data_IF_025774735778
#
_entry.id   IF_025774735778
#
_cell.length_a   1.000
_cell.length_b   1.000
_cell.length_c   1.000
_cell.angle_alpha   90.00
_cell.angle_beta   90.00
_cell.angle_gamma   90.00
#
_symmetry.space_group_name_H-M   'P 1'
#
loop_
_entity.id
_entity.type
_entity.pdbx_description
1 polymer ?
#
# COMPACT_ATOMS: atom_id res chain seq x y z
N UNK A 1 39.38 4.08 11.32
CA UNK A 1 37.99 4.13 10.94
C UNK A 1 37.19 4.94 9.91
N UNK A 2 36.83 4.29 8.49
CA UNK A 2 36.51 5.11 7.71
C UNK A 2 35.23 5.88 7.51
N UNK A 3 35.16 6.50 6.93
CA UNK A 3 33.77 7.96 6.97
C UNK A 3 33.15 7.29 5.77
N UNK A 4 33.21 6.08 5.00
CA UNK A 4 32.79 5.65 3.34
C UNK A 4 31.48 5.26 3.57
N UNK A 5 31.06 4.32 4.41
CA UNK A 5 30.03 3.75 4.40
C UNK A 5 28.67 4.17 5.32
N UNK A 6 28.60 5.65 4.73
CA UNK A 6 26.94 6.30 5.66
C UNK A 6 26.46 6.44 4.23
N UNK A 7 26.48 6.50 3.29
CA UNK A 7 25.26 6.82 2.19
C UNK A 7 24.64 6.22 1.35
N UNK A 8 24.14 4.81 1.72
CA UNK A 8 23.50 4.34 1.31
C UNK A 8 22.16 3.79 1.82
N UNK A 9 22.03 3.90 3.18
CA UNK A 9 20.98 3.61 3.98
C UNK A 9 20.33 4.98 4.07
N UNK A 10 19.84 5.81 3.43
CA UNK A 10 18.90 7.10 3.36
C UNK A 10 17.59 6.55 3.38
N UNK A 11 16.84 5.43 2.39
CA UNK A 11 15.63 5.85 1.88
C UNK A 11 15.04 4.99 3.30
N UNK A 12 15.45 3.79 3.77
CA UNK A 12 14.85 3.39 5.47
C UNK A 12 15.04 4.06 6.50
N UNK A 13 15.43 5.52 6.40
CA UNK A 13 15.19 5.92 7.52
C UNK A 13 13.86 5.81 8.26
N UNK A 14 13.30 5.75 10.00
CA UNK A 14 12.32 5.98 10.76
C UNK A 14 12.10 7.49 10.34
N UNK A 15 12.73 8.53 10.28
CA UNK A 15 12.41 10.00 10.59
C UNK A 15 11.52 10.42 9.05
N UNK A 16 12.39 9.86 8.06
CA UNK A 16 11.65 10.17 6.79
C UNK A 16 10.04 9.63 6.58
N UNK A 17 10.52 8.04 6.67
CA UNK A 17 9.08 7.77 6.60
C UNK A 17 7.76 8.20 7.55
N UNK A 18 8.58 8.83 8.92
CA UNK A 18 7.16 9.53 9.79
C UNK A 18 7.22 10.99 9.30
N UNK A 19 8.12 11.34 8.45
CA UNK A 19 7.69 13.07 7.83
C UNK A 19 6.79 12.58 6.64
N UNK A 20 6.54 11.23 5.88
CA UNK A 20 5.76 11.49 4.08
C UNK A 20 4.73 11.26 4.99
N UNK A 21 4.33 10.48 6.45
CA UNK A 21 3.44 10.03 6.68
C UNK A 21 2.41 11.35 7.51
N UNK A 22 3.25 12.36 7.74
CA UNK A 22 2.80 13.41 8.20
C UNK A 22 1.92 14.26 7.37
N UNK A 23 2.78 14.33 6.03
CA UNK A 23 2.57 15.39 5.10
C UNK A 23 0.90 14.46 4.51
N UNK A 24 0.52 13.27 4.50
CA UNK A 24 -0.60 12.70 4.12
C UNK A 24 -1.36 12.28 5.36
N UNK A 25 -1.31 13.97 6.32
CA UNK A 25 -1.95 13.71 7.35
C UNK A 25 -2.10 12.98 8.31
N UNK A 26 -1.31 11.83 8.27
CA UNK A 26 -1.10 10.72 9.35
C UNK A 26 -0.23 11.06 10.80
N UNK A 27 -0.59 11.12 12.20
CA UNK A 27 -0.08 11.34 12.96
C UNK A 27 0.51 10.10 14.35
N UNK A 28 1.80 9.72 14.27
CA UNK A 28 1.81 8.71 14.77
C UNK A 28 2.29 8.67 16.02
N UNK A 29 2.01 9.40 17.05
CA UNK A 29 2.59 9.90 18.63
C UNK A 29 1.99 8.83 19.14
N UNK A 30 1.40 7.61 18.95
CA UNK A 30 0.76 6.35 19.97
C UNK A 30 1.22 4.75 19.44
N UNK A 31 1.24 5.23 17.65
CA UNK A 31 2.09 4.28 17.16
C UNK A 31 2.65 3.63 16.71
N UNK A 32 3.62 2.17 16.35
CA UNK A 32 4.75 2.35 16.32
C UNK A 32 4.66 1.27 14.65
N UNK A 33 3.76 1.20 14.13
CA UNK A 33 3.47 0.77 12.71
C UNK A 33 1.73 1.49 11.83
N UNK A 34 2.09 1.80 10.66
CA UNK A 34 1.58 1.90 10.04
C UNK A 34 0.93 0.91 8.93
N UNK A 35 -0.19 0.84 9.08
CA UNK A 35 -1.14 -0.48 8.40
C UNK A 35 -2.42 0.56 7.37
N UNK A 36 -2.18 0.37 6.22
CA UNK A 36 -3.10 0.63 5.09
C UNK A 36 -3.98 -0.40 4.61
N UNK A 37 -5.19 0.46 4.81
CA UNK A 37 -6.47 -0.96 4.23
C UNK A 37 -7.06 -0.04 2.62
N UNK A 38 -6.28 -0.97 1.66
CA UNK A 38 -6.89 -0.85 0.42
C UNK A 38 -8.09 -2.16 -0.32
N UNK A 39 -8.50 -2.01 -0.50
CA UNK A 39 -9.27 -3.12 -1.52
C UNK A 39 -10.60 -2.38 -2.02
N UNK A 40 -11.29 -2.91 -3.07
CA UNK A 40 -12.14 -2.73 -4.37
C UNK A 40 -14.08 -2.14 -3.35
N UNK A 41 -14.86 -1.41 -3.94
CA UNK A 41 -16.11 -0.97 -3.06
C UNK A 41 -16.72 -2.35 -2.98
N UNK A 42 -17.23 -2.33 -1.75
CA UNK A 42 -17.79 -3.32 -1.03
C UNK A 42 -17.70 -4.53 -1.27
N UNK A 43 -15.84 -5.11 -1.16
CA UNK A 43 -15.20 -6.03 -0.51
C UNK A 43 -15.71 -6.34 1.27
N UNK A 44 -16.47 -5.43 1.73
CA UNK A 44 -16.02 -5.59 3.46
C UNK A 44 -15.53 -5.21 3.84
N UNK A 45 -14.57 -4.05 3.14
CA UNK A 45 -13.56 -3.30 3.87
C UNK A 45 -13.89 -2.37 5.07
N UNK A 46 -14.67 -1.88 4.91
CA UNK A 46 -15.02 -1.22 6.30
C UNK A 46 -15.81 -1.77 7.25
N UNK A 47 -16.06 -3.51 7.09
CA UNK A 47 -16.62 -4.07 7.87
C UNK A 47 -14.99 -4.54 8.75
N UNK A 48 -14.20 -5.24 7.88
CA UNK A 48 -12.75 -5.74 7.91
C UNK A 48 -12.18 -4.04 9.27
N UNK A 49 -12.25 -3.14 8.41
CA UNK A 49 -11.80 -1.65 9.64
C UNK A 49 -12.35 -1.94 10.89
N UNK A 50 -13.54 -2.05 10.84
CA UNK A 50 -14.30 -2.16 12.10
C UNK A 50 -14.09 -3.34 13.04
N UNK A 51 -14.21 -4.29 12.67
CA UNK A 51 -13.74 -5.57 13.23
C UNK A 51 -12.13 -5.67 13.66
N UNK A 52 -11.29 -4.76 13.16
CA UNK A 52 -9.80 -4.76 13.65
C UNK A 52 -9.61 -3.96 14.94
N UNK A 53 -10.49 -2.52 14.31
CA UNK A 53 -10.46 -1.11 15.61
C UNK A 53 -11.22 -1.19 16.51
N UNK A 54 -12.04 -2.44 17.01
CA UNK A 54 -13.17 -2.69 17.94
C UNK A 54 -14.02 -0.86 17.94
N UNK A 55 -14.30 -0.95 16.58
CA UNK A 55 -15.40 1.00 16.62
C UNK A 55 -14.85 1.96 16.79
N UNK A 56 -13.34 2.02 17.26
CA UNK A 56 -12.52 3.33 17.83
C UNK A 56 -11.96 3.72 16.55
N UNK A 57 -12.57 4.57 15.78
CA UNK A 57 -12.04 5.50 14.62
C UNK A 57 -12.23 6.75 14.40
N UNK A 58 -11.53 7.45 14.33
CA UNK A 58 -11.46 9.70 14.13
C UNK A 58 -11.71 9.06 12.27
N UNK A 59 -12.62 9.98 12.17
CA UNK A 59 -13.07 10.29 10.84
C UNK A 59 -12.60 12.08 10.71
N UNK A 60 -12.08 12.24 9.33
CA UNK A 60 -11.40 13.27 9.14
C UNK A 60 -11.28 13.43 7.31
N UNK A 61 -11.14 14.55 6.88
CA UNK A 61 -10.69 14.26 4.98
C UNK A 61 -9.38 14.34 4.91
N UNK A 62 -9.20 13.54 3.61
CA UNK A 62 -8.18 13.35 3.01
C UNK A 62 -7.35 15.30 2.72
N UNK A 63 -5.78 15.51 3.15
CA UNK A 63 -5.08 17.21 2.90
C UNK A 63 -5.73 17.62 1.53
N UNK A 64 -6.52 18.80 1.61
CA UNK A 64 -6.43 19.55 0.28
C UNK A 64 -7.84 18.49 -0.12
N UNK A 65 -8.27 17.88 0.42
CA UNK A 65 -9.39 16.58 -0.84
C UNK A 65 -10.62 16.76 -0.18
N UNK A 66 -11.71 16.68 -0.53
CA UNK A 66 -13.17 16.54 0.26
C UNK A 66 -13.58 14.99 0.45
N UNK A 67 -12.61 13.99 0.31
CA UNK A 67 -12.90 12.89 0.38
C UNK A 67 -12.49 12.46 1.91
N UNK A 68 -13.46 11.58 2.70
CA UNK A 68 -13.08 11.33 4.03
C UNK A 68 -12.15 10.51 4.01
N UNK A 69 -11.38 10.40 5.61
CA UNK A 69 -10.73 9.42 5.65
C UNK A 69 -10.81 8.98 7.21
N UNK A 70 -10.52 7.46 7.37
CA UNK A 70 -10.79 6.66 8.84
C UNK A 70 -9.84 6.54 8.88
N UNK A 71 -9.43 6.42 10.70
CA UNK A 71 -8.18 6.44 10.68
C UNK A 71 -8.98 5.32 12.21
N UNK A 72 -7.81 4.81 12.84
CA UNK A 72 -8.29 4.09 13.97
C UNK A 72 -7.19 2.81 14.45
N UNK A 73 -6.68 2.02 15.14
CA UNK A 73 -5.69 1.26 15.59
C UNK A 73 -6.21 0.08 16.32
N UNK A 74 -4.91 -0.68 16.66
CA UNK A 74 -5.38 -1.96 16.91
C UNK A 74 -4.30 -2.32 17.73
N UNK A 75 -3.74 -3.07 18.85
CA UNK A 75 -2.16 -3.46 19.42
C UNK A 75 -2.49 -4.98 19.50
N UNK A 76 -0.96 -5.46 19.12
CA UNK A 76 -0.82 -6.91 19.44
C UNK A 76 0.89 -7.14 20.12
N UNK A 77 0.87 -8.55 20.24
CA UNK A 77 2.24 -8.48 21.26
C UNK A 77 3.17 -7.17 21.88
N UNK A 78 2.18 -6.21 21.94
CA UNK A 78 2.91 -5.03 23.02
C UNK A 78 3.21 -3.96 21.49
N UNK A 79 3.33 -3.98 20.76
CA UNK A 79 3.20 -3.19 19.79
C UNK A 79 1.71 -2.58 19.10
N UNK A 80 1.61 -1.15 18.87
CA UNK A 80 0.38 -0.47 18.22
C UNK A 80 0.71 -0.44 16.95
N UNK A 81 -0.71 -0.69 16.30
CA UNK A 81 -0.64 -0.25 14.90
C UNK A 81 -1.61 0.66 14.41
N UNK A 82 -1.22 1.73 14.03
CA UNK A 82 -2.54 2.87 13.26
C UNK A 82 -2.64 2.23 12.10
N UNK A 83 -4.15 1.96 11.91
CA UNK A 83 -4.78 1.32 10.52
C UNK A 83 -5.68 2.66 10.04
N UNK A 84 -5.44 2.88 8.66
CA UNK A 84 -5.89 4.36 7.65
C UNK A 84 -6.50 3.49 6.86
N UNK A 85 -7.88 3.80 6.22
CA UNK A 85 -8.79 3.06 5.35
C UNK A 85 -8.44 4.32 4.53
N UNK A 86 -8.23 3.79 3.17
CA UNK A 86 -8.40 3.83 1.96
C UNK A 86 -9.32 3.87 1.24
N UNK A 87 -9.57 4.99 0.20
CA UNK A 87 -10.83 5.31 -0.38
C UNK A 87 -10.49 3.79 -1.25
N UNK A 88 -12.28 3.14 -1.54
CA UNK A 88 -12.35 1.98 -2.01
C UNK A 88 -12.53 2.19 -3.61
N UNK A 89 -11.45 1.43 -4.51
CA UNK A 89 -10.71 1.69 -5.62
C UNK A 89 -10.54 0.70 -6.60
N UNK A 90 -10.95 0.96 -7.65
CA UNK A 90 -11.07 -0.25 -8.94
C UNK A 90 -9.40 -0.49 -9.39
N UNK A 91 -8.86 0.57 -9.35
CA UNK A 91 -7.51 0.99 -9.87
C UNK A 91 -6.71 1.97 -9.45
N UNK A 92 -5.61 2.05 -9.54
CA UNK A 92 -4.29 2.92 -9.00
C UNK A 92 -4.01 4.11 -10.24
N UNK A 93 -4.76 3.78 -11.48
CA UNK A 93 -4.42 4.64 -12.23
C UNK A 93 -4.29 6.38 -12.38
N UNK A 94 -5.15 6.28 -11.59
CA UNK A 94 -5.42 8.54 -10.94
C UNK A 94 -6.77 8.45 -11.86
N UNK A 95 -7.67 7.83 -12.00
CA UNK A 95 -8.47 8.48 -13.19
C UNK A 95 -9.53 9.20 -12.51
N UNK A 96 -9.61 8.85 -11.04
CA UNK A 96 -10.32 9.98 -9.71
C UNK A 96 -9.66 9.88 -8.66
N UNK A 97 -10.12 10.83 -7.80
CA UNK A 97 -9.61 11.47 -6.86
C UNK A 97 -8.99 10.96 -5.49
N UNK A 98 -10.00 9.48 -5.57
CA UNK A 98 -10.20 8.48 -4.25
C UNK A 98 -8.52 7.21 -5.32
N UNK A 99 -8.35 7.31 -6.08
CA UNK A 99 -7.97 6.50 -7.36
C UNK A 99 -6.23 6.97 -6.61
N UNK A 100 -5.78 8.46 -6.61
CA UNK A 100 -4.75 9.55 -6.44
C UNK A 100 -5.09 9.13 -5.13
N UNK A 101 -5.62 9.53 -3.94
CA UNK A 101 -5.24 9.23 -2.96
C UNK A 101 -4.73 8.07 -2.56
N UNK A 102 -5.17 6.55 -3.04
CA UNK A 102 -5.03 5.12 -2.81
C UNK A 102 -3.78 5.46 -3.30
N UNK A 103 -2.87 5.69 -4.21
CA UNK A 103 -2.20 5.39 -4.94
C UNK A 103 -1.03 5.88 -3.91
N UNK A 104 -1.56 7.26 -3.98
CA UNK A 104 -0.36 8.47 -3.38
C UNK A 104 0.24 7.90 -1.92
N UNK A 105 -1.03 7.47 -0.78
CA UNK A 105 -0.99 6.93 0.25
C UNK A 105 0.30 5.60 0.32
N UNK A 106 -0.23 4.82 -0.78
CA UNK A 106 1.22 3.85 -0.76
C UNK A 106 2.54 3.68 -1.39
N UNK A 107 2.49 4.67 -2.41
CA UNK A 107 3.65 4.77 -3.11
C UNK A 107 4.43 5.71 -1.98
N UNK A 108 4.15 7.01 -1.65
CA UNK A 108 5.09 8.00 -0.87
C UNK A 108 4.46 8.25 0.56
N UNK A 109 3.60 7.31 0.98
CA UNK A 109 3.28 6.84 3.10
C UNK A 109 3.95 6.08 3.25
N UNK A 110 4.24 5.25 2.09
CA UNK A 110 4.77 3.80 2.08
C UNK A 110 4.72 3.26 3.63
N UNK A 111 3.52 3.15 3.80
CA UNK A 111 2.72 2.30 5.04
C UNK A 111 3.47 0.56 5.56
N UNK A 112 3.77 0.24 6.54
CA UNK A 112 4.52 -0.56 7.13
C UNK A 112 3.99 -2.16 6.49
N UNK A 113 2.65 -2.27 6.47
CA UNK A 113 1.91 -3.10 5.21
C UNK A 113 0.35 -2.60 5.05
N UNK A 114 0.46 -3.07 3.73
CA UNK A 114 -0.78 -2.74 3.14
C UNK A 114 -1.81 -3.81 2.95
N UNK A 115 -2.94 -3.89 3.62
CA UNK A 115 -4.08 -4.80 3.76
C UNK A 115 -5.19 -4.72 2.66
N UNK A 116 -4.80 -5.63 1.84
CA UNK A 116 -5.42 -5.75 0.83
C UNK A 116 -6.86 -6.55 0.37
N UNK A 117 -7.86 -5.71 1.02
CA UNK A 117 -9.63 -6.64 0.99
C UNK A 117 -9.63 -7.26 -0.94
N UNK A 118 -10.28 -8.26 -0.55
CA UNK A 118 -10.48 -8.90 -1.62
C UNK A 118 -12.22 -9.40 -1.15
N UNK A 119 -13.00 -9.57 -2.36
CA UNK A 119 -13.82 -10.64 -2.35
C UNK A 119 -13.69 -11.60 -3.11
N UNK A 120 -14.15 -12.90 -1.98
CA UNK A 120 -13.95 -13.90 -2.41
C UNK A 120 -14.86 -14.55 -3.82
N UNK A 121 -15.85 -13.96 -3.65
CA UNK A 121 -17.17 -14.44 -5.13
C UNK A 121 -16.57 -13.67 -6.50
N UNK A 122 -15.71 -12.56 -6.38
CA UNK A 122 -15.45 -11.57 -7.27
C UNK A 122 -13.87 -11.76 -7.66
N UNK A 123 -13.20 -13.00 -7.29
CA UNK A 123 -12.00 -12.68 -7.53
C UNK A 123 -10.80 -12.33 -8.22
N UNK A 124 -11.22 -12.71 -9.45
CA UNK A 124 -10.53 -12.18 -10.89
C UNK A 124 -10.89 -10.50 -11.01
N UNK A 125 -11.99 -10.23 -10.76
CA UNK A 125 -11.80 -8.58 -10.77
C UNK A 125 -11.09 -7.87 -9.66
N UNK A 126 -11.00 -8.45 -8.53
CA UNK A 126 -10.20 -7.68 -7.40
C UNK A 126 -8.96 -8.09 -7.41
N UNK A 127 -8.59 -8.72 -8.44
CA UNK A 127 -7.03 -9.14 -8.63
C UNK A 127 -6.48 -8.31 -9.14
N UNK A 128 -7.36 -6.93 -9.80
CA UNK A 128 -6.36 -6.37 -10.70
C UNK A 128 -5.96 -5.49 -10.06
N UNK A 129 -6.71 -4.68 -9.29
CA UNK A 129 -6.29 -4.17 -7.59
C UNK A 129 -5.04 -4.42 -7.32
N UNK A 130 -4.72 -6.06 -6.53
CA UNK A 130 -3.77 -6.80 -5.56
C UNK A 130 -2.78 -6.10 -6.81
N UNK A 131 -2.73 -7.27 -8.10
CA UNK A 131 -1.19 -6.31 -8.76
C UNK A 131 -0.77 -5.17 -8.89
N UNK A 132 -2.06 -4.16 -9.35
CA UNK A 132 -1.57 -2.86 -9.29
C UNK A 132 -0.65 -2.40 -7.61
N UNK A 133 -1.32 -2.68 -6.62
CA UNK A 133 -0.67 -2.60 -5.13
C UNK A 133 0.71 -3.57 -5.26
N UNK A 134 0.98 -4.56 -5.73
CA UNK A 134 1.84 -5.42 -5.59
C UNK A 134 3.27 -4.73 -6.46
N UNK A 135 2.73 -4.38 -7.41
CA UNK A 135 3.63 -3.20 -7.84
C UNK A 135 4.49 -2.38 -7.55
N UNK A 136 4.25 -1.72 -6.33
CA UNK A 136 4.08 -0.94 -5.62
C UNK A 136 4.71 -0.82 -4.59
N UNK A 137 4.38 -2.28 -3.49
CA UNK A 137 4.74 -2.20 -2.31
C UNK A 137 5.27 -3.51 -2.57
N UNK A 138 6.24 -4.04 -1.66
CA UNK A 138 6.47 -5.69 -1.05
C UNK A 138 6.47 -6.38 0.03
N UNK A 139 5.49 -5.10 0.90
CA UNK A 139 4.66 -5.37 2.16
C UNK A 139 3.34 -5.25 2.17
N UNK A 140 2.88 -6.69 1.90
CA UNK A 140 1.19 -7.01 1.60
C UNK A 140 0.92 -8.20 2.53
N UNK A 141 -0.48 -7.68 2.56
CA UNK A 141 -1.14 -9.11 3.38
C UNK A 141 -2.37 -8.96 2.45
N UNK A 142 -2.80 -10.26 1.86
CA UNK A 142 -3.93 -9.88 1.42
C UNK A 142 -5.53 -10.28 2.33
N UNK A 143 -6.59 -9.85 2.43
CA UNK A 143 -7.30 -10.61 3.04
C UNK A 143 -8.78 -10.69 2.39
N UNK A 144 -8.73 -12.40 1.98
CA UNK A 144 -9.95 -13.04 0.89
C UNK A 144 -10.93 -13.22 2.25
N UNK A 145 -12.09 -12.16 2.19
CA UNK A 145 -12.99 -11.88 2.87
C UNK A 145 -14.47 -12.61 1.79
N UNK A 146 -15.49 -12.18 2.28
CA UNK A 146 -16.78 -13.06 2.27
C UNK A 146 -16.48 -14.47 2.09
N UNK A 147 -15.76 -15.45 2.48
CA UNK A 147 -15.23 -16.67 1.97
C UNK A 147 -16.62 -17.80 2.54
N UNK A 148 -17.71 -16.76 3.39
CA UNK A 148 -19.00 -17.64 3.52
C UNK A 148 -20.10 -17.63 2.81
N UNK A 149 -19.67 -16.47 1.68
CA UNK A 149 -20.62 -16.16 0.24
C UNK A 149 -20.03 -17.10 -0.62
N UNK A 150 -18.36 -16.96 -0.71
CA UNK A 150 -17.81 -17.89 -1.81
C UNK A 150 -18.53 -19.23 -1.31
N UNK A 151 -18.49 -19.93 -0.68
CA UNK A 151 -18.96 -21.28 0.24
C UNK A 151 -20.42 -21.52 -0.10
N UNK A 152 -21.69 -20.43 -0.37
CA UNK A 152 -22.45 -20.40 -0.56
C UNK A 152 -22.91 -20.88 -2.06
N UNK A 153 -22.08 -19.95 -2.92
CA UNK A 153 -21.81 -20.34 -3.96
C UNK A 153 -21.03 -21.28 -5.09
N UNK A 154 -21.05 -22.39 -3.97
CA UNK A 154 -20.27 -23.34 -3.96
C UNK A 154 -18.75 -23.01 -4.54
N UNK A 155 -18.03 -22.08 -4.63
CA UNK A 155 -16.72 -21.60 -4.82
C UNK A 155 -15.70 -21.96 -4.44
N UNK A 156 -14.93 -22.89 -4.87
CA UNK A 156 -13.53 -23.48 -4.17
C UNK A 156 -12.47 -22.45 -4.64
N UNK A 157 -11.52 -21.63 -3.31
CA UNK A 157 -10.42 -21.26 -4.01
C UNK A 157 -9.63 -21.65 -2.93
N UNK A 158 -8.36 -22.30 -3.57
CA UNK A 158 -6.99 -22.62 -2.75
C UNK A 158 -6.35 -21.26 -2.14
N UNK A 159 -6.48 -20.84 -0.86
CA UNK A 159 -5.75 -20.15 -0.37
C UNK A 159 -4.40 -19.93 -0.67
N UNK A 160 -3.40 -21.19 -0.45
CA UNK A 160 -2.18 -21.13 -0.19
C UNK A 160 -1.80 -21.18 -1.65
N UNK A 161 -2.44 -21.74 -2.56
CA UNK A 161 -2.41 -21.58 -4.14
C UNK A 161 -1.89 -20.05 -4.36
N UNK A 162 -3.33 -19.52 -4.28
CA UNK A 162 -2.95 -17.96 -4.10
C UNK A 162 -1.81 -17.36 -3.52
N UNK A 163 -1.52 -17.45 -2.56
CA UNK A 163 -0.59 -17.03 -1.62
C UNK A 163 1.23 -17.40 -2.22
N UNK A 164 1.04 -18.86 -2.87
CA UNK A 164 1.88 -18.67 -3.68
C UNK A 164 2.44 -18.33 -4.92
N UNK A 165 1.10 -18.06 -5.66
CA UNK A 165 1.30 -17.56 -6.68
C UNK A 165 1.30 -16.07 -7.16
N UNK A 166 0.67 -15.33 -6.28
CA UNK A 166 1.50 -13.84 -5.68
C UNK A 166 2.15 -13.67 -4.70
N UNK A 167 2.98 -14.26 -4.15
CA UNK A 167 4.18 -14.06 -3.29
C UNK A 167 4.23 -13.46 -2.34
N UNK A 168 2.90 -13.40 -1.18
CA UNK A 168 2.49 -12.47 -0.57
C UNK A 168 2.14 -12.94 0.22
N UNK A 169 1.18 -13.29 1.57
CA UNK A 169 0.49 -13.77 2.37
C UNK A 169 -1.17 -13.99 2.35
N UNK A 170 -2.01 -14.80 2.32
CA UNK A 170 -3.25 -14.50 1.79
C UNK A 170 -4.21 -15.45 3.04
N UNK A 171 -4.84 -14.56 3.34
CA UNK A 171 -5.65 -15.09 4.96
C UNK A 171 -7.41 -14.89 4.56
N UNK A 172 -7.81 -16.27 4.96
CA UNK A 172 -9.24 -16.33 3.94
C UNK A 172 -9.89 -15.89 5.67
N UNK A 173 -11.44 -14.86 5.39
CA UNK A 173 -11.36 -14.08 6.17
C UNK A 173 -13.48 -14.18 6.45
N UNK A 174 -14.32 -13.62 6.91
CA UNK A 174 -15.64 -13.62 7.14
C UNK A 174 -15.75 -12.75 7.95
N UNK A 175 -15.39 -11.80 7.64
CA UNK A 175 -15.19 -10.43 8.48
C UNK A 175 -15.95 -9.78 9.79
N UNK A 176 -17.38 -10.11 9.16
CA UNK A 176 -18.61 -9.77 9.96
C UNK A 176 -18.82 -10.90 10.99
N UNK A 177 -17.93 -12.04 11.01
CA UNK A 177 -18.32 -12.91 12.08
C UNK A 177 -16.90 -13.01 12.54
N UNK A 178 -15.86 -11.98 12.84
CA UNK A 178 -14.48 -12.01 13.00
C UNK A 178 -14.46 -13.21 12.84
N UNK A 179 -13.55 -14.26 12.06
CA UNK A 179 -13.32 -15.44 11.70
C UNK A 179 -11.91 -14.78 10.36
N UNK A 180 -10.88 -15.29 10.81
CA UNK A 180 -9.79 -15.05 10.32
C UNK A 180 -8.89 -14.05 10.75
N UNK A 181 -9.79 -12.57 11.42
CA UNK A 181 -9.37 -11.61 12.33
C UNK A 181 -8.33 -11.94 12.90
N UNK A 182 -8.26 -12.50 13.72
CA UNK A 182 -6.80 -13.18 14.58
C UNK A 182 -5.49 -13.42 13.59
N UNK A 183 -5.92 -14.48 12.91
CA UNK A 183 -4.43 -14.66 11.46
C UNK A 183 -4.46 -12.98 11.14
N UNK A 184 -5.20 -12.60 10.19
CA UNK A 184 -5.07 -11.34 9.57
C UNK A 184 -4.30 -10.39 10.41
N UNK A 185 -4.53 -10.23 11.53
CA UNK A 185 -3.40 -9.07 12.78
C UNK A 185 -2.04 -10.20 12.72
N UNK A 186 -2.04 -11.05 12.83
CA UNK A 186 -0.99 -11.91 13.25
C UNK A 186 0.08 -12.11 11.58
N UNK A 187 -0.53 -12.50 10.51
CA UNK A 187 0.24 -11.88 9.38
C UNK A 187 0.68 -10.49 8.91
N UNK A 188 -0.21 -9.49 9.37
CA UNK A 188 0.33 -8.04 9.21
C UNK A 188 1.40 -7.70 10.53
N UNK A 189 1.22 -8.05 11.34
CA UNK A 189 2.30 -7.75 12.57
C UNK A 189 3.49 -8.78 11.70
N UNK A 190 3.73 -9.76 11.76
CA UNK A 190 4.44 -10.56 11.13
C UNK A 190 5.37 -10.34 9.75
N UNK A 191 4.69 -9.44 8.95
CA UNK A 191 5.01 -8.64 7.75
C UNK A 191 5.51 -7.35 8.45
N UNK A 192 5.27 -6.65 9.01
CA UNK A 192 5.23 -5.12 9.96
C UNK A 192 6.74 -5.34 10.10
N UNK A 193 7.31 -6.19 11.05
CA UNK A 193 8.82 -6.29 11.61
C UNK A 193 9.53 -7.35 10.94
N UNK A 194 9.07 -7.60 9.89
CA UNK A 194 9.73 -8.19 8.54
C UNK A 194 10.94 -10.03 9.08
N UNK A 195 9.72 -10.40 9.86
CA UNK A 195 9.29 -11.85 9.95
C UNK A 195 9.16 -12.64 8.97
N UNK A 196 8.39 -12.23 8.18
CA UNK A 196 7.33 -12.78 6.75
C UNK A 196 7.97 -11.56 5.99
N UNK A 197 9.25 -12.15 4.76
CA UNK A 197 9.84 -11.25 3.56
C UNK A 197 9.04 -11.72 2.61
N UNK A 198 7.59 -10.79 1.91
CA UNK A 198 7.22 -10.87 0.92
C UNK A 198 7.70 -10.84 -0.27
N UNK A 199 7.41 -11.74 -1.54
CA UNK A 199 8.05 -11.33 -2.48
C UNK A 199 7.36 -11.44 -4.19
N UNK A 200 6.45 -10.63 -4.06
CA UNK A 200 5.22 -10.33 -4.90
C UNK A 200 5.83 -10.62 -6.63
N UNK A 201 5.11 -11.66 -7.27
CA UNK A 201 5.35 -11.92 -8.25
C UNK A 201 5.08 -11.20 -9.41
N UNK A 202 5.83 -10.25 -9.77
CA UNK A 202 5.62 -9.01 -11.10
C UNK A 202 5.55 -9.62 -11.99
N UNK A 203 4.77 -8.96 -12.80
CA UNK A 203 5.09 -9.90 -14.41
C UNK A 203 5.90 -8.83 -14.59
N UNK A 204 7.04 -10.03 -15.36
CA UNK A 204 8.59 -9.70 -16.19
C UNK A 204 8.34 -9.66 -17.62
N UNK A 205 7.50 -9.54 -18.47
CA UNK A 205 7.23 -10.03 -19.88
C UNK A 205 7.30 -8.35 -20.46
N UNK A 206 8.65 -8.05 -19.94
CA UNK A 206 8.93 -6.74 -20.50
C UNK A 206 10.21 -6.84 -21.73
N UNK A 207 9.58 -6.38 -22.82
CA UNK A 207 10.43 -6.26 -24.35
C UNK A 207 12.01 -5.78 -23.64
N UNK A 208 13.27 -6.23 -24.56
CA UNK A 208 14.59 -5.42 -24.44
C UNK A 208 14.24 -3.66 -24.26
N UNK A 209 13.57 -3.85 -25.38
CA UNK A 209 13.56 -1.76 -26.00
C UNK A 209 12.70 -1.29 -24.55
N UNK A 210 11.51 -2.18 -24.29
CA UNK A 210 10.87 -1.35 -22.94
C UNK A 210 11.81 -1.18 -21.84
N UNK A 211 12.41 -2.40 -21.44
CA UNK A 211 13.35 -2.60 -19.98
C UNK A 211 14.11 -1.55 -20.17
N UNK A 212 15.09 -0.99 -21.37
CA UNK A 212 15.90 -0.17 -21.58
C UNK A 212 15.42 1.33 -21.45
N UNK A 213 14.10 1.86 -22.00
CA UNK A 213 13.48 2.74 -22.16
C UNK A 213 12.99 3.26 -20.40
N UNK A 214 12.83 1.72 -19.44
CA UNK A 214 12.07 2.21 -18.11
C UNK A 214 13.32 2.50 -17.38
N UNK A 215 14.61 1.75 -17.65
CA UNK A 215 15.56 2.26 -16.94
C UNK A 215 16.32 3.38 -16.92
N UNK A 216 16.53 4.17 -18.37
CA UNK A 216 16.94 5.59 -18.83
C UNK A 216 16.17 6.24 -18.07
N UNK A 217 14.69 6.18 -17.91
CA UNK A 217 13.67 7.22 -17.09
C UNK A 217 14.11 7.44 -15.43
N UNK A 218 14.22 5.83 -15.27
CA UNK A 218 14.23 5.72 -14.10
C UNK A 218 15.68 6.41 -12.96
N UNK A 219 16.77 6.40 -13.99
CA UNK A 219 17.96 7.39 -13.74
C UNK A 219 18.38 8.87 -14.05
N UNK A 220 16.98 9.02 -14.53
CA UNK A 220 16.61 10.53 -14.58
C UNK A 220 15.60 11.16 -13.76
N UNK A 221 14.78 9.96 -13.13
CA UNK A 221 13.90 10.14 -12.27
C UNK A 221 14.63 10.68 -11.06
N UNK A 222 15.58 9.45 -10.85
CA UNK A 222 16.96 9.67 -9.61
C UNK A 222 17.36 10.89 -9.29
N UNK A 223 17.76 11.61 -10.52
CA UNK A 223 18.66 12.54 -10.58
C UNK A 223 17.72 13.70 -10.45
N UNK A 224 16.71 13.72 -11.33
CA UNK A 224 15.86 14.85 -10.95
C UNK A 224 14.93 15.12 -9.21
N UNK A 225 15.27 13.74 -8.63
CA UNK A 225 13.61 13.55 -7.49
C UNK A 225 14.69 12.68 -6.64
N UNK A 226 15.80 13.02 -6.15
CA UNK A 226 16.52 12.36 -5.56
C UNK A 226 16.25 11.51 -3.92
N UNK A 227 15.78 10.37 -3.62
CA UNK A 227 14.64 9.63 -2.83
C UNK A 227 13.20 9.10 -3.69
N UNK A 228 13.43 9.55 -4.51
CA UNK A 228 11.84 8.70 -5.13
C UNK A 228 11.59 7.73 -4.93
N UNK A 229 10.93 7.31 -4.08
CA UNK A 229 10.40 5.94 -3.78
C UNK A 229 9.75 5.13 -5.12
N UNK A 230 10.23 4.06 -5.44
CA UNK A 230 9.87 3.28 -6.23
C UNK A 230 9.64 4.14 -7.67
N UNK A 231 10.92 4.48 -7.91
CA UNK A 231 10.79 5.64 -9.23
C UNK A 231 10.97 4.52 -10.94
N UNK A 232 10.37 3.05 -10.66
CA UNK A 232 10.56 2.58 -11.46
C UNK A 232 9.13 2.37 -12.13
N UNK A 233 7.79 2.53 -10.96
CA UNK A 233 6.56 2.82 -10.90
C UNK A 233 6.48 4.10 -11.69
N UNK A 234 6.68 4.69 -11.26
CA UNK A 234 6.55 6.28 -11.82
C UNK A 234 7.02 6.09 -13.34
N UNK A 235 8.27 5.67 -13.62
CA UNK A 235 8.79 5.31 -14.90
C UNK A 235 7.96 4.74 -15.92
N UNK A 236 7.35 3.77 -15.34
CA UNK A 236 6.32 2.88 -15.56
C UNK A 236 5.34 3.57 -17.12
N UNK A 237 4.27 4.40 -15.55
CA UNK A 237 3.34 5.64 -15.45
C UNK A 237 3.39 6.12 -16.66
N UNK A 238 4.74 7.09 -16.76
CA UNK A 238 5.02 7.89 -17.80
C UNK A 238 5.50 7.39 -19.05
N UNK A 239 5.59 6.21 -19.08
CA UNK A 239 5.41 5.79 -20.43
C UNK A 239 4.30 5.00 -21.10
N UNK A 240 3.41 5.16 -20.10
CA UNK A 240 1.87 4.61 -20.71
C UNK A 240 1.15 5.63 -20.76
N UNK A 241 1.86 6.75 -20.29
CA UNK A 241 1.04 8.35 -20.81
C UNK A 241 -0.05 8.72 -19.78
N UNK A 242 -0.07 8.42 -18.96
CA UNK A 242 -0.02 9.27 -17.25
C UNK A 242 -0.26 10.31 -17.24
N UNK A 243 -1.64 10.65 -17.78
CA UNK A 243 -1.23 12.69 -17.75
C UNK A 243 -1.22 13.42 -16.63
N UNK A 244 -1.52 12.13 -15.36
CA UNK A 244 -1.83 13.06 -13.76
C UNK A 244 -0.07 12.97 -13.35
N UNK A 245 0.60 11.74 -13.74
CA UNK A 245 2.00 11.48 -13.32
C UNK A 245 2.66 12.60 -14.06
N UNK A 246 2.54 12.17 -15.54
CA UNK A 246 3.59 13.91 -16.51
C UNK A 246 3.15 15.36 -15.61
N UNK A 247 2.17 15.62 -15.14
CA UNK A 247 2.04 16.92 -14.52
C UNK A 247 2.58 17.28 -13.14
N UNK A 248 2.52 15.91 -12.42
CA UNK A 248 3.45 15.86 -10.94
C UNK A 248 4.40 15.48 -11.19
N UNK A 249 5.26 15.28 -12.22
CA UNK A 249 6.77 15.55 -12.64
C UNK A 249 7.30 16.89 -13.21
N UNK A 250 6.08 17.36 -13.98
CA UNK A 250 6.76 19.00 -14.45
C UNK A 250 6.30 20.17 -13.27
N UNK A 251 5.03 20.10 -12.69
CA UNK A 251 4.84 20.98 -10.90
C UNK A 251 5.61 20.66 -10.23
N UNK A 252 6.68 19.61 -10.39
CA UNK A 252 7.85 19.39 -8.77
C UNK A 252 7.14 18.60 -7.89
N UNK A 253 5.62 18.32 -7.56
CA UNK A 253 4.90 17.77 -6.91
C UNK A 253 5.55 16.67 -6.23
N UNK A 254 6.05 15.74 -6.96
CA UNK A 254 6.89 14.83 -7.02
C UNK A 254 7.99 14.95 -5.92
N UNK A 255 8.67 16.12 -5.66
CA UNK A 255 9.20 16.52 -5.63
C UNK A 255 9.52 17.05 -4.27
N UNK A 256 8.28 17.96 -4.05
CA UNK A 256 7.48 18.04 -2.96
C UNK A 256 7.47 16.89 -1.84
N UNK A 257 6.78 15.40 -2.61
CA UNK A 257 5.90 14.79 -1.76
C UNK A 257 7.80 13.67 -1.29
N UNK A 258 8.36 13.99 -2.26
CA UNK A 258 10.13 13.71 -1.31
C UNK A 258 10.79 14.44 -0.71
N UNK A 259 11.30 15.65 -1.03
CA UNK A 259 11.94 16.90 -0.54
C UNK A 259 11.71 17.50 0.80
N UNK A 260 10.35 17.41 0.85
CA UNK A 260 9.76 18.01 2.25
C UNK A 260 10.47 17.36 3.26
N UNK A 261 11.33 16.78 3.49
CA UNK A 261 12.20 15.29 4.80
C UNK A 261 13.30 16.79 4.71
N UNK A 262 14.28 17.85 4.21
CA UNK A 262 15.07 18.07 4.74
C UNK A 262 14.37 19.59 4.83
N UNK A 263 14.43 19.42 6.42
CA UNK A 263 14.37 20.55 7.09
C UNK A 263 15.80 20.78 8.21
N UNK A 264 16.49 21.25 7.74
CA UNK A 264 17.82 22.06 8.87
C UNK A 264 16.78 22.28 9.63
N UNK A 265 17.76 22.27 11.07
CA UNK A 265 17.82 23.12 12.27
C UNK A 265 16.69 24.77 12.18
#
# INVERSE_FOLDING_TARGET
>A
MNRKELSSNCEICPAHHLANLKKLGVEMERYDYVVALAGNPNTGKSTVFNTLTGLRQHTGNWPGKTVTRAEGGFAYQGQNYKLVDLPGTYSLLSMSTDEEIARDFILFGQPDVTVIVVDATRLERNLNLVFQVLEITDRAVICLNLMDEAERHHLVIDDRCLARDLGVPVVPAVARQGKGISLLIQMVAEVAIGEITCKPHRIKSESPVLKRAIQSLVEKLQVAFPGLPNARWVALHLLEGDSKMEEAVRSGELGNLVSRSAVPN
#
